data_IF_993029515697
#
_entry.id   IF_993029515697
#
_cell.length_a   1.000
_cell.length_b   1.000
_cell.length_c   1.000
_cell.angle_alpha   90.00
_cell.angle_beta   90.00
_cell.angle_gamma   90.00
#
_symmetry.space_group_name_H-M   'P 1'
#
loop_
_entity.id
_entity.type
_entity.pdbx_description
1 polymer ?
#
# COMPACT_ATOMS: atom_id res chain seq x y z
N UNK A 1 -17.17 -6.08 -0.84
CA UNK A 1 -16.31 -6.42 -0.24
C UNK A 1 -15.74 -5.28 1.62
N UNK A 2 -15.92 -5.90 2.42
CA UNK A 2 -15.94 -4.66 3.27
C UNK A 2 -14.98 -5.28 4.30
N UNK A 3 -14.35 -4.03 4.83
CA UNK A 3 -13.59 -4.06 5.86
C UNK A 3 -14.05 -3.46 7.11
N UNK A 4 -13.39 -4.24 8.26
CA UNK A 4 -13.99 -3.27 9.33
C UNK A 4 -13.00 -3.75 10.23
N UNK A 5 -12.91 -1.62 10.27
CA UNK A 5 -12.20 -1.33 11.51
C UNK A 5 -12.30 -0.67 12.76
N UNK A 6 -11.30 -1.78 13.92
CA UNK A 6 -11.66 -1.73 15.32
C UNK A 6 -10.45 -0.58 15.75
N UNK A 7 -11.19 0.35 16.04
CA UNK A 7 -10.02 1.65 16.44
C UNK A 7 -10.73 2.07 18.33
N UNK A 8 -11.46 1.07 18.72
CA UNK A 8 -11.75 1.20 20.33
C UNK A 8 -11.06 0.37 21.07
N UNK A 9 -10.35 1.04 22.45
CA UNK A 9 -9.07 -0.01 22.99
C UNK A 9 -10.30 -0.68 24.27
N UNK A 10 -9.93 -2.00 24.49
CA UNK A 10 -10.69 -2.25 25.62
C UNK A 10 -12.12 -3.06 25.12
N UNK A 11 -12.08 -3.26 24.35
CA UNK A 11 -13.17 -3.97 23.56
C UNK A 11 -12.96 -5.83 23.62
N UNK A 12 -13.74 -6.18 24.29
CA UNK A 12 -14.23 -7.89 23.76
C UNK A 12 -14.49 -8.30 22.76
N UNK A 13 -14.33 -9.20 22.09
CA UNK A 13 -14.54 -9.45 20.88
C UNK A 13 -14.51 -11.28 20.83
N UNK A 14 -16.22 -11.57 20.67
CA UNK A 14 -16.17 -13.08 20.33
C UNK A 14 -17.07 -13.24 18.85
N UNK A 15 -16.76 -13.87 18.61
CA UNK A 15 -17.29 -15.19 17.10
C UNK A 15 -18.92 -15.60 17.90
N UNK A 16 -19.56 -15.03 17.56
CA UNK A 16 -21.32 -15.78 18.15
C UNK A 16 -22.05 -15.60 16.49
N UNK A 17 -22.58 -16.88 16.14
CA UNK A 17 -23.47 -17.16 15.65
C UNK A 17 -23.40 -16.56 13.84
N UNK A 18 -21.73 -16.44 13.45
CA UNK A 18 -21.21 -16.07 12.35
C UNK A 18 -21.16 -14.66 12.12
N UNK A 19 -21.37 -14.02 13.39
CA UNK A 19 -21.00 -12.49 13.82
C UNK A 19 -19.62 -12.27 14.82
N UNK A 20 -19.13 -10.92 14.49
CA UNK A 20 -17.78 -10.29 15.44
C UNK A 20 -19.45 -9.66 16.52
N UNK A 21 -19.07 -10.17 17.76
CA UNK A 21 -20.07 -9.36 18.73
C UNK A 21 -18.69 -8.40 19.72
N UNK A 22 -18.92 -7.53 20.48
CA UNK A 22 -18.24 -6.57 20.81
C UNK A 22 -19.01 -6.15 22.38
N UNK A 23 -17.75 -6.19 23.36
CA UNK A 23 -18.47 -6.30 24.40
C UNK A 23 -17.39 -5.15 25.16
N UNK A 24 -18.03 -4.03 25.87
CA UNK A 24 -17.53 -2.83 26.25
C UNK A 24 -17.87 -3.13 28.29
N UNK A 25 -17.19 -3.26 28.61
CA UNK A 25 -16.89 -3.85 30.76
C UNK A 25 -18.23 -4.61 30.81
N UNK A 26 -18.04 -5.58 29.69
CA UNK A 26 -18.61 -7.13 29.84
C UNK A 26 -20.50 -6.72 29.09
N UNK A 27 -20.63 -5.94 28.86
CA UNK A 27 -21.93 -5.27 27.76
C UNK A 27 -21.89 -5.25 26.64
N UNK A 28 -22.99 -6.24 25.90
CA UNK A 28 -22.52 -6.03 24.39
C UNK A 28 -23.23 -4.35 24.00
N UNK A 29 -22.14 -3.72 23.35
CA UNK A 29 -22.07 -2.70 22.57
C UNK A 29 -22.14 -2.43 21.25
N UNK A 30 -21.95 -3.61 20.49
CA UNK A 30 -22.22 -3.55 18.81
C UNK A 30 -22.15 -5.24 18.11
N UNK A 31 -22.75 -5.24 17.18
CA UNK A 31 -22.09 -7.01 16.29
C UNK A 31 -22.05 -6.43 15.02
N UNK A 32 -21.19 -7.05 14.37
CA UNK A 32 -21.11 -7.12 12.90
C UNK A 32 -20.75 -8.43 12.46
N UNK A 33 -21.89 -8.33 11.31
CA UNK A 33 -21.66 -10.18 10.42
C UNK A 33 -20.37 -10.50 10.01
N UNK A 34 -19.81 -11.52 10.35
CA UNK A 34 -18.76 -12.07 9.09
C UNK A 34 -18.87 -12.69 7.52
N UNK A 35 -19.71 -12.88 7.30
CA UNK A 35 -19.84 -13.16 5.74
C UNK A 35 -19.79 -12.03 4.93
N UNK A 36 -20.04 -10.60 4.72
CA UNK A 36 -19.44 -9.60 4.16
C UNK A 36 -17.91 -8.95 4.31
N UNK A 37 -17.63 -9.67 5.24
CA UNK A 37 -15.92 -9.27 5.83
C UNK A 37 -15.12 -10.31 5.20
N UNK A 38 -13.89 -9.31 4.12
CA UNK A 38 -12.63 -9.67 3.80
C UNK A 38 -11.60 -9.61 4.78
N UNK A 39 -11.38 -8.37 5.56
CA UNK A 39 -10.72 -7.97 6.35
C UNK A 39 -11.24 -7.48 7.74
N UNK A 40 -10.22 -7.64 8.60
CA UNK A 40 -9.95 -6.82 9.77
C UNK A 40 -9.32 -5.72 10.08
N UNK A 41 -9.28 -4.75 10.45
CA UNK A 41 -8.06 -4.08 11.04
C UNK A 41 -8.23 -3.55 12.44
N UNK A 42 -7.22 -4.24 12.97
CA UNK A 42 -7.20 -3.83 14.33
C UNK A 42 -6.04 -2.31 14.63
N UNK A 43 -6.88 -1.48 14.96
CA UNK A 43 -6.02 -0.50 15.37
C UNK A 43 -5.66 0.16 16.50
N UNK A 44 -6.34 -0.40 17.44
CA UNK A 44 -6.34 -0.64 19.43
C UNK A 44 -6.51 -2.09 19.90
N UNK A 45 -6.09 -2.54 20.74
CA UNK A 45 -5.70 -3.20 22.07
C UNK A 45 -7.00 -4.02 22.49
N UNK A 46 -7.15 -5.03 21.77
CA UNK A 46 -8.45 -5.73 21.95
C UNK A 46 -8.55 -7.47 22.43
N UNK A 47 -9.13 -7.39 23.33
CA UNK A 47 -9.43 -9.16 23.74
C UNK A 47 -10.39 -10.10 22.73
N UNK A 48 -9.30 -10.84 22.16
CA UNK A 48 -10.11 -11.64 21.05
C UNK A 48 -9.70 -13.55 21.44
N UNK A 49 -10.73 -13.90 21.60
CA UNK A 49 -10.22 -15.83 21.35
C UNK A 49 -9.50 -16.20 20.26
N UNK A 50 -8.71 -16.90 20.57
CA UNK A 50 -7.50 -17.84 19.31
C UNK A 50 -8.90 -18.66 18.35
N UNK A 51 -9.59 -19.24 18.80
CA UNK A 51 -10.89 -19.83 18.32
C UNK A 51 -11.52 -19.12 17.53
N UNK A 52 -11.66 -17.95 17.67
CA UNK A 52 -12.51 -17.04 16.87
C UNK A 52 -11.70 -16.49 15.60
N UNK A 53 -10.39 -16.23 15.94
CA UNK A 53 -9.04 -16.18 15.09
C UNK A 53 -8.78 -16.94 13.96
N UNK A 54 -8.65 -18.56 14.32
CA UNK A 54 -8.85 -19.38 13.56
C UNK A 54 -9.86 -19.50 12.79
N UNK A 55 -11.09 -19.30 12.93
CA UNK A 55 -12.68 -19.12 12.04
C UNK A 55 -12.05 -18.57 11.51
N UNK A 56 -11.88 -17.28 11.70
CA UNK A 56 -12.09 -16.01 10.59
C UNK A 56 -10.68 -16.45 9.33
N UNK A 57 -9.77 -17.08 10.03
CA UNK A 57 -8.45 -17.17 8.67
C UNK A 57 -9.04 -18.11 8.30
N UNK A 58 -9.61 -19.32 8.21
CA UNK A 58 -10.36 -20.26 7.75
C UNK A 58 -11.75 -19.98 6.75
N UNK A 59 -12.17 -18.65 7.04
CA UNK A 59 -13.17 -17.76 5.75
C UNK A 59 -12.26 -16.99 4.98
N UNK A 60 -11.23 -17.13 5.04
CA UNK A 60 -9.87 -16.35 4.03
C UNK A 60 -10.11 -14.57 4.34
N UNK A 61 -10.52 -14.15 5.76
CA UNK A 61 -10.36 -13.30 6.43
C UNK A 61 -9.07 -13.04 7.09
N UNK A 62 -8.24 -11.61 6.21
CA UNK A 62 -6.96 -11.04 6.47
C UNK A 62 -7.38 -10.35 8.06
N UNK A 63 -6.38 -10.39 8.82
CA UNK A 63 -6.38 -9.04 9.56
C UNK A 63 -5.38 -8.57 9.62
N UNK A 64 -4.98 -6.97 9.96
CA UNK A 64 -4.28 -6.00 10.15
C UNK A 64 -4.11 -5.75 11.30
N UNK A 65 -2.67 -5.53 12.37
CA UNK A 65 -2.42 -5.03 13.58
C UNK A 65 -1.72 -3.74 13.09
N UNK A 66 -2.47 -2.76 13.49
CA UNK A 66 -1.96 -1.36 13.78
C UNK A 66 -1.36 -0.72 15.41
N UNK A 67 -1.66 -1.58 16.02
CA UNK A 67 -1.68 -1.22 17.68
C UNK A 67 -0.71 -1.24 17.84
N UNK A 68 0.44 -0.03 18.82
CA UNK A 68 1.17 0.27 19.65
C UNK A 68 1.58 1.07 19.05
N UNK A 69 2.47 1.93 19.74
CA UNK A 69 3.48 2.73 19.40
C UNK A 69 4.65 2.75 18.77
N UNK A 70 5.43 1.69 19.15
CA UNK A 70 6.56 0.84 18.36
C UNK A 70 6.49 -0.43 17.58
N UNK A 71 4.80 -0.49 17.42
CA UNK A 71 4.70 -2.10 16.46
C UNK A 71 4.28 -1.84 15.41
N UNK A 72 5.67 -2.64 14.34
CA UNK A 72 5.57 -2.14 12.84
C UNK A 72 3.95 -3.31 12.50
N UNK A 73 3.32 -2.67 11.35
CA UNK A 73 2.21 -3.32 11.07
C UNK A 73 2.30 -4.61 10.75
N UNK A 74 1.36 -5.54 11.68
CA UNK A 74 1.50 -7.18 11.63
C UNK A 74 0.29 -7.37 10.68
N UNK A 75 0.57 -8.41 9.39
CA UNK A 75 -0.42 -9.10 9.15
C UNK A 75 -0.36 -10.57 9.66
N UNK A 76 -1.78 -10.86 9.78
CA UNK A 76 -2.13 -12.27 10.27
C UNK A 76 -2.75 -12.71 9.16
N UNK A 77 -2.63 -14.02 7.83
CA UNK A 77 -2.57 -14.06 6.53
C UNK A 77 -3.66 -15.35 6.83
N UNK A 78 -4.59 -15.07 5.80
CA UNK A 78 -5.54 -16.41 5.71
C UNK A 78 -4.93 -17.80 4.86
N UNK A 79 -5.51 -18.58 5.23
CA UNK A 79 -5.20 -20.25 4.75
C UNK A 79 -3.84 -20.16 3.27
N UNK A 80 -2.69 -20.90 3.75
CA UNK A 80 -2.00 -20.88 2.97
C UNK A 80 -2.25 -21.34 1.21
N UNK A 81 -1.54 -20.87 0.31
CA UNK A 81 -2.68 -21.09 -1.37
C UNK A 81 -1.09 -22.86 -1.02
N UNK A 82 -1.83 -23.65 -1.67
CA UNK A 82 -1.31 -24.64 -1.78
C UNK A 82 -0.57 -25.36 -2.97
N UNK A 83 -0.67 -24.78 -4.20
CA UNK A 83 0.32 -24.68 -5.18
C UNK A 83 1.87 -24.01 -4.74
N UNK A 84 2.74 -25.03 -3.97
CA UNK A 84 4.34 -24.62 -3.63
C UNK A 84 5.21 -24.68 -5.42
N UNK A 85 4.58 -24.47 -6.19
CA UNK A 85 5.14 -24.34 -7.29
C UNK A 85 5.52 -23.04 -7.71
N UNK A 86 4.54 -22.33 -7.73
CA UNK A 86 4.66 -20.15 -7.26
C UNK A 86 5.57 -20.11 -6.68
N UNK A 87 5.45 -20.09 -5.41
CA UNK A 87 6.77 -20.05 -4.73
C UNK A 87 8.15 -20.37 -5.12
N UNK A 88 8.40 -21.74 -5.27
CA UNK A 88 9.79 -22.13 -6.37
C UNK A 88 10.34 -21.58 -7.34
N UNK A 89 9.22 -20.88 -8.32
CA UNK A 89 9.48 -20.24 -9.33
C UNK A 89 9.59 -19.27 -9.59
N UNK A 90 8.90 -18.65 -8.25
CA UNK A 90 9.80 -16.80 -7.74
C UNK A 90 10.58 -16.67 -7.04
N UNK A 91 10.95 -17.69 -6.12
CA UNK A 91 12.38 -17.82 -5.35
C UNK A 91 13.70 -18.09 -6.23
N UNK A 92 13.33 -18.89 -7.70
CA UNK A 92 14.18 -19.28 -8.56
C UNK A 92 14.33 -17.64 -9.51
N UNK A 93 13.17 -17.26 -10.26
CA UNK A 93 13.89 -16.09 -10.56
C UNK A 93 13.85 -14.57 -9.73
N UNK A 94 13.59 -14.27 -8.93
CA UNK A 94 14.65 -13.64 -8.07
C UNK A 94 15.71 -13.88 -7.98
N UNK A 95 16.73 -15.13 -8.21
CA UNK A 95 17.89 -15.19 -8.40
C UNK A 95 18.33 -14.32 -9.90
N UNK A 96 17.12 -14.36 -10.48
CA UNK A 96 18.09 -13.93 -11.59
C UNK A 96 18.32 -12.71 -12.04
N UNK A 97 19.45 -12.30 -12.21
CA UNK A 97 19.79 -10.60 -12.37
C UNK A 97 18.61 -10.14 -13.60
N UNK A 98 18.82 -10.70 -14.85
CA UNK A 98 17.89 -10.06 -16.52
C UNK A 98 16.80 -9.88 -16.00
N UNK A 99 15.69 -11.12 -15.21
CA UNK A 99 14.68 -11.23 -14.83
C UNK A 99 14.32 -10.58 -13.88
N UNK A 100 15.12 -9.90 -13.40
CA UNK A 100 14.41 -8.69 -12.01
C UNK A 100 14.80 -7.49 -12.30
N UNK A 101 16.11 -7.52 -13.49
CA UNK A 101 16.08 -6.45 -14.20
C UNK A 101 14.79 -5.73 -15.16
N UNK A 102 14.45 -6.70 -15.73
CA UNK A 102 12.84 -6.60 -17.22
C UNK A 102 11.86 -6.40 -16.32
N UNK A 103 11.74 -7.25 -14.90
CA UNK A 103 10.41 -7.13 -14.10
C UNK A 103 10.61 -5.72 -13.32
N UNK A 104 11.71 -5.21 -12.83
CA UNK A 104 11.79 -3.11 -12.47
C UNK A 104 11.56 -2.43 -13.62
N UNK A 105 12.04 -2.87 -15.15
CA UNK A 105 11.71 -1.92 -16.22
C UNK A 105 9.76 -1.94 -16.01
N UNK A 106 9.15 -2.91 -15.90
CA UNK A 106 8.47 -3.10 -16.50
C UNK A 106 7.26 -2.40 -15.62
N UNK A 107 7.52 -2.70 -13.67
CA UNK A 107 6.98 -2.05 -13.10
C UNK A 107 7.22 -0.31 -12.76
N UNK A 108 8.62 0.01 -12.98
CA UNK A 108 8.96 1.72 -12.97
C UNK A 108 8.20 1.90 -14.03
N UNK A 109 8.30 1.85 -15.57
CA UNK A 109 7.13 2.49 -16.45
C UNK A 109 5.79 2.24 -16.36
N UNK A 110 4.65 1.48 -15.60
CA UNK A 110 3.45 1.82 -15.09
C UNK A 110 3.38 2.62 -14.03
N UNK A 111 4.52 2.74 -12.82
CA UNK A 111 4.67 3.80 -12.20
C UNK A 111 5.13 4.81 -12.44
N UNK A 112 6.29 5.25 -13.26
CA UNK A 112 6.54 6.76 -13.85
C UNK A 112 5.40 6.94 -14.82
N UNK A 113 4.55 6.41 -15.57
CA UNK A 113 3.67 6.95 -16.28
C UNK A 113 2.13 7.40 -15.80
N UNK A 114 2.30 6.38 -14.75
CA UNK A 114 0.92 7.08 -13.69
C UNK A 114 1.36 8.22 -13.00
N UNK A 115 3.03 8.54 -12.33
CA UNK A 115 3.35 10.08 -12.20
C UNK A 115 3.29 10.55 -12.98
N UNK A 116 3.46 10.87 -14.04
CA UNK A 116 2.99 11.53 -15.45
C UNK A 116 1.71 12.32 -15.51
N UNK A 117 0.84 11.10 -15.59
CA UNK A 117 -0.64 11.46 -15.97
C UNK A 117 -0.90 12.42 -14.60
N UNK A 118 -0.75 12.31 -13.16
CA UNK A 118 -1.32 13.05 -11.67
C UNK A 118 -0.32 14.53 -12.21
N UNK A 119 0.41 14.07 -12.66
CA UNK A 119 1.15 15.48 -12.78
C UNK A 119 0.90 16.82 -13.82
N UNK A 120 0.11 15.46 -15.12
CA UNK A 120 -1.05 16.45 -16.35
C UNK A 120 -1.86 16.73 -15.80
N UNK A 121 -2.73 16.16 -14.86
CA UNK A 121 -4.35 16.37 -14.11
C UNK A 121 -3.65 17.75 -13.06
N UNK A 122 -2.51 17.81 -12.31
CA UNK A 122 -2.39 18.50 -11.70
C UNK A 122 -1.99 20.03 -12.43
N UNK A 123 -1.39 20.18 -13.42
CA UNK A 123 -1.14 20.89 -14.54
C UNK A 123 -2.52 21.93 -15.06
N UNK A 124 -3.45 21.30 -14.77
CA UNK A 124 -4.81 21.32 -15.59
C UNK A 124 -5.76 22.61 -14.18
N UNK A 125 -5.38 21.81 -13.13
CA UNK A 125 -5.81 22.19 -12.38
C UNK A 125 -5.12 23.83 -11.56
N UNK A 126 -3.95 23.67 -11.69
CA UNK A 126 -3.16 24.83 -11.21
C UNK A 126 -2.19 25.92 -11.80
N UNK A 127 -3.05 26.66 -12.42
CA UNK A 127 -2.48 27.97 -13.31
C UNK A 127 -1.57 28.42 -13.10
N UNK A 128 -1.33 28.84 -11.80
CA UNK A 128 -0.15 29.66 -11.70
C UNK A 128 1.28 28.46 -11.84
N UNK A 129 0.87 27.56 -11.41
CA UNK A 129 2.44 26.42 -11.96
C UNK A 129 2.27 26.00 -12.68
N UNK A 130 1.87 26.29 -13.43
CA UNK A 130 1.56 25.11 -15.14
C UNK A 130 3.02 25.33 -15.91
N UNK A 131 3.69 26.44 -15.62
CA UNK A 131 5.14 26.34 -16.59
C UNK A 131 6.18 25.53 -15.62
N UNK A 132 6.51 25.19 -14.09
CA UNK A 132 6.85 24.52 -13.51
C UNK A 132 6.30 22.68 -13.64
N UNK A 133 5.08 22.42 -13.92
CA UNK A 133 4.56 21.08 -14.05
C UNK A 133 4.56 21.05 -15.38
N UNK A 134 4.79 21.64 -16.14
CA UNK A 134 5.26 20.81 -17.48
C UNK A 134 6.55 20.97 -17.82
N UNK A 135 7.41 21.60 -17.17
CA UNK A 135 8.53 21.13 -17.29
C UNK A 135 9.02 19.72 -16.65
N UNK A 136 8.34 19.52 -15.29
CA UNK A 136 8.36 18.28 -14.54
C UNK A 136 7.90 17.37 -15.34
N UNK A 137 7.23 17.76 -16.26
CA UNK A 137 6.50 16.23 -17.17
C UNK A 137 7.61 15.74 -18.01
N UNK A 138 8.04 17.18 -18.62
CA UNK A 138 8.87 16.91 -19.78
C UNK A 138 10.32 15.99 -19.15
N UNK A 139 10.39 15.93 -17.80
CA UNK A 139 11.79 15.49 -17.01
C UNK A 139 11.48 14.06 -16.46
N UNK A 140 10.03 14.01 -16.24
CA UNK A 140 9.41 12.57 -15.97
C UNK A 140 9.38 11.38 -17.25
N UNK A 141 9.17 12.34 -18.58
CA UNK A 141 9.29 12.01 -19.51
C UNK A 141 10.52 10.86 -20.34
N UNK A 142 11.48 12.26 -20.22
CA UNK A 142 13.27 12.02 -20.49
C UNK A 142 14.09 10.64 -19.51
N UNK A 143 13.23 10.47 -17.83
CA UNK A 143 13.46 9.21 -17.18
C UNK A 143 12.78 8.09 -17.36
N UNK A 144 10.94 8.25 -18.00
CA UNK A 144 10.80 7.20 -18.76
C UNK A 144 11.37 6.46 -20.26
N UNK A 145 11.86 7.67 -20.80
CA UNK A 145 12.99 7.06 -22.02
C UNK A 145 13.59 6.39 -21.55
N UNK A 146 14.60 6.43 -20.32
CA UNK A 146 15.83 5.58 -20.24
C UNK A 146 15.63 4.57 -19.56
N UNK A 147 14.88 3.68 -19.10
CA UNK A 147 14.54 2.58 -18.42
C UNK A 147 14.90 1.53 -19.10
N UNK A 148 14.89 1.61 -20.48
CA UNK A 148 15.13 0.54 -21.45
C UNK A 148 16.47 0.25 -21.15
N UNK A 149 17.27 1.38 -21.34
CA UNK A 149 18.99 1.68 -21.59
C UNK A 149 19.67 1.13 -20.35
N UNK A 150 18.87 1.07 -18.89
CA UNK A 150 19.75 0.89 -17.71
C UNK A 150 20.16 -0.06 -17.68
N UNK A 151 21.27 -1.03 -17.23
CA UNK A 151 22.14 -2.24 -17.17
C UNK A 151 21.66 -2.73 -16.01
N UNK A 152 21.37 -1.92 -15.26
CA UNK A 152 21.08 -2.73 -13.42
C UNK A 152 20.11 -2.65 -12.76
N UNK A 153 19.84 -3.35 -11.95
CA UNK A 153 18.47 -2.62 -10.87
C UNK A 153 19.20 -1.42 -10.03
N UNK A 154 20.39 -1.52 -9.29
CA UNK A 154 20.81 -0.39 -8.93
C UNK A 154 20.49 1.59 -9.90
N UNK A 155 20.79 0.95 -11.25
CA UNK A 155 20.47 2.24 -12.24
C UNK A 155 19.06 2.72 -12.09
N UNK A 156 18.34 1.02 -11.85
CA UNK A 156 17.17 1.33 -12.07
C UNK A 156 16.64 2.18 -10.90
N UNK A 157 17.12 1.69 -9.72
CA UNK A 157 16.63 2.21 -8.74
C UNK A 157 17.19 3.68 -8.41
N UNK A 158 18.15 4.34 -9.17
CA UNK A 158 18.76 5.78 -8.93
C UNK A 158 17.83 6.39 -9.96
N UNK A 159 16.96 5.88 -11.13
CA UNK A 159 16.13 6.52 -12.08
C UNK A 159 14.93 6.74 -11.42
N UNK A 160 14.49 5.56 -10.34
CA UNK A 160 13.16 5.51 -9.43
C UNK A 160 13.90 6.97 -8.61
N UNK A 161 14.61 7.24 -8.31
CA UNK A 161 14.36 8.20 -6.69
C UNK A 161 14.57 9.31 -7.50
N UNK A 162 15.37 9.69 -8.59
CA UNK A 162 15.29 10.80 -9.37
C UNK A 162 13.56 11.20 -9.74
N UNK A 163 12.78 10.23 -10.35
CA UNK A 163 11.65 10.58 -10.58
C UNK A 163 10.93 10.89 -9.36
N UNK A 164 10.92 10.35 -8.60
CA UNK A 164 10.20 10.53 -7.01
C UNK A 164 10.31 11.85 -6.88
N UNK A 165 11.75 12.35 -7.16
CA UNK A 165 11.89 13.65 -5.92
C UNK A 165 11.45 14.80 -7.09
N UNK A 166 11.04 14.37 -8.89
CA UNK A 166 10.72 15.38 -9.54
C UNK A 166 9.44 15.47 -9.46
N UNK A 167 8.84 14.30 -8.98
CA UNK A 167 6.97 13.97 -8.87
C UNK A 167 6.91 14.56 -7.43
N UNK A 168 7.42 14.55 -6.23
CA UNK A 168 7.15 15.57 -5.24
C UNK A 168 7.68 16.61 -5.12
N UNK A 169 8.28 17.08 -6.19
CA UNK A 169 8.40 18.64 -6.00
C UNK A 169 7.33 19.37 -6.99
N UNK A 170 7.12 18.62 -7.96
CA UNK A 170 5.71 19.56 -8.39
C UNK A 170 4.77 18.92 -7.62
N UNK A 171 4.15 17.86 -6.95
CA UNK A 171 2.92 17.83 -5.70
C UNK A 171 3.19 19.10 -4.70
N UNK A 172 4.52 19.11 -4.26
CA UNK A 172 4.49 19.79 -3.25
C UNK A 172 4.06 21.41 -3.51
N UNK A 173 4.02 21.64 -4.59
CA UNK A 173 3.72 23.24 -5.53
C UNK A 173 1.82 23.31 -5.43
N UNK A 174 1.40 21.82 -5.74
CA UNK A 174 -0.08 22.18 -5.77
C UNK A 174 -1.05 22.07 -4.04
N UNK A 175 0.06 21.83 -3.12
CA UNK A 175 -0.13 21.51 -1.91
C UNK A 175 -0.39 23.21 -1.21
N UNK A 176 -1.30 23.35 -0.51
CA UNK A 176 -1.69 24.76 0.29
C UNK A 176 0.01 24.67 1.68
N UNK A 177 0.29 25.93 1.25
CA UNK A 177 1.58 26.27 2.26
C UNK A 177 1.57 25.55 3.39
N UNK A 178 0.01 26.10 4.25
CA UNK A 178 -0.37 25.83 5.62
C UNK A 178 -0.34 24.23 6.05
N UNK A 179 -0.50 23.41 5.20
CA UNK A 179 -0.49 21.75 5.63
C UNK A 179 0.97 21.69 5.86
N UNK A 180 2.12 22.29 4.92
CA UNK A 180 3.68 22.66 5.47
C UNK A 180 4.65 21.48 4.65
N UNK A 181 3.96 20.96 3.69
CA UNK A 181 4.49 19.87 2.92
C UNK A 181 5.39 20.47 2.18
N UNK A 182 6.60 20.22 2.52
CA UNK A 182 7.97 20.51 1.37
C UNK A 182 8.75 19.56 0.61
N UNK A 183 8.48 18.44 1.17
CA UNK A 183 9.27 17.10 0.82
C UNK A 183 8.89 15.69 1.03
N UNK A 184 8.64 14.65 0.47
CA UNK A 184 8.49 13.18 1.44
C UNK A 184 9.25 12.83 2.26
N UNK A 185 8.96 12.74 3.64
CA UNK A 185 9.63 12.27 4.77
C UNK A 185 8.97 10.99 5.26
N UNK A 186 9.33 10.22 5.82
CA UNK A 186 8.41 8.67 6.28
C UNK A 186 8.64 8.12 8.01
N UNK A 187 9.89 8.56 8.47
CA UNK A 187 9.97 7.82 9.76
C UNK A 187 10.64 9.02 10.87
N UNK A 188 9.59 9.87 11.67
CA UNK A 188 8.42 10.05 11.61
C UNK A 188 8.18 10.90 10.43
N UNK A 189 6.78 10.87 9.77
CA UNK A 189 6.06 12.02 9.17
C UNK A 189 6.04 13.45 9.94
N UNK A 190 6.42 14.39 9.35
CA UNK A 190 6.19 15.59 10.21
C UNK A 190 5.17 16.39 9.98
N UNK A 191 4.43 16.30 8.81
CA UNK A 191 3.54 16.99 8.46
C UNK A 191 2.21 16.43 7.75
N UNK A 192 1.18 17.06 7.61
CA UNK A 192 -0.60 16.34 7.73
C UNK A 192 -0.56 15.48 6.14
N UNK A 193 0.18 15.70 5.38
CA UNK A 193 0.15 15.29 3.71
C UNK A 193 1.29 13.88 4.49
N UNK A 194 2.13 14.50 4.89
CA UNK A 194 3.11 12.88 4.78
C UNK A 194 2.81 12.05 5.89
N UNK A 195 1.81 12.45 6.87
CA UNK A 195 1.12 11.73 7.62
C UNK A 195 0.05 10.24 6.90
N UNK A 196 -1.19 11.06 6.01
CA UNK A 196 -1.73 10.51 5.43
C UNK A 196 -1.15 9.59 4.40
N UNK A 197 0.09 10.30 3.78
CA UNK A 197 0.75 9.58 2.38
C UNK A 197 1.24 7.94 3.78
N UNK A 198 1.80 8.05 4.43
CA UNK A 198 2.49 7.25 5.16
C UNK A 198 1.81 6.03 5.58
N UNK A 199 0.42 6.52 6.18
CA UNK A 199 -0.53 5.50 6.40
C UNK A 199 -1.56 5.14 5.36
N UNK A 200 -1.98 5.59 4.41
CA UNK A 200 -2.17 5.10 2.77
C UNK A 200 -1.46 4.08 2.51
N UNK A 201 -0.32 4.37 2.40
CA UNK A 201 0.84 3.62 1.78
C UNK A 201 1.03 2.38 2.75
N UNK A 202 0.94 2.04 3.97
CA UNK A 202 0.84 1.28 4.98
C UNK A 202 -0.35 -0.06 4.92
N UNK A 203 -1.60 0.69 4.64
CA UNK A 203 -2.21 -0.03 4.59
C UNK A 203 -2.40 -0.53 2.75
N UNK A 204 -2.23 0.29 2.06
CA UNK A 204 -1.67 -0.52 0.48
C UNK A 204 -0.85 -1.75 0.26
N UNK A 205 0.36 -1.29 1.17
CA UNK A 205 1.66 -2.48 0.86
C UNK A 205 0.95 -3.73 1.77
N UNK A 206 -0.37 -3.80 2.99
CA UNK A 206 -0.93 -4.82 3.70
C UNK A 206 -1.87 -5.31 2.80
N UNK A 207 -2.92 -4.71 1.84
CA UNK A 207 -3.43 -4.79 0.39
C UNK A 207 -2.59 -6.32 -0.59
N UNK A 208 -1.55 -5.23 -0.98
CA UNK A 208 -0.74 -5.92 -1.62
C UNK A 208 -0.35 -7.37 -1.07
N UNK A 209 0.40 -7.46 0.50
CA UNK A 209 0.75 -8.65 0.49
C UNK A 209 -0.10 -9.72 0.99
N UNK A 210 -1.41 -9.77 1.64
CA UNK A 210 -2.28 -10.20 1.20
C UNK A 210 -2.79 -10.70 0.17
N UNK A 211 -2.60 -10.13 -1.23
CA UNK A 211 -3.17 -10.14 -2.05
C UNK A 211 -2.10 -11.40 -2.95
N UNK A 212 -0.72 -11.08 -3.02
CA UNK A 212 0.36 -11.62 -3.19
C UNK A 212 0.16 -13.42 -2.39
N UNK A 213 0.03 -13.29 -1.01
CA UNK A 213 -0.35 -14.66 -0.50
C UNK A 213 -1.28 -15.68 -1.24
N UNK A 214 -2.39 -14.55 -1.35
CA UNK A 214 -4.00 -15.26 -1.86
C UNK A 214 -3.24 -15.94 -2.89
N UNK A 215 -2.23 -15.42 -3.62
CA UNK A 215 -2.00 -15.74 -5.38
C UNK A 215 -0.80 -17.01 -5.09
N UNK A 216 -0.69 -17.46 -3.51
CA UNK A 216 0.59 -18.36 -3.80
C UNK A 216 2.26 -18.22 -3.99
N UNK A 217 2.29 -16.51 -3.53
CA UNK A 217 3.29 -15.80 -3.92
C UNK A 217 3.78 -15.29 -2.18
N UNK A 218 5.28 -15.57 -1.99
CA UNK A 218 5.77 -14.71 -1.07
C UNK A 218 5.75 -13.47 -0.82
N UNK A 219 5.34 -12.56 0.10
CA UNK A 219 5.19 -10.81 0.61
C UNK A 219 6.41 -10.55 0.02
N UNK A 220 7.21 -11.29 1.03
CA UNK A 220 8.51 -10.89 0.75
C UNK A 220 9.84 -11.07 0.01
N UNK A 221 9.94 -11.90 -1.08
CA UNK A 221 10.78 -12.39 -2.18
C UNK A 221 10.00 -10.94 -3.20
N UNK A 222 10.82 -10.01 -3.40
CA UNK A 222 10.59 -8.78 -4.78
C UNK A 222 11.63 -9.11 -5.77
N UNK A 223 11.43 -8.44 -6.49
CA UNK A 223 11.88 -7.91 -7.55
C UNK A 223 13.19 -6.67 -7.85
N UNK A 224 12.27 -5.68 -7.29
CA UNK A 224 12.84 -4.22 -7.91
C UNK A 224 13.23 -4.29 -6.27
N UNK A 225 12.76 -4.10 -5.58
CA UNK A 225 13.27 -4.14 -4.08
C UNK A 225 13.62 -5.05 -3.51
N UNK A 226 15.25 -5.01 -3.17
CA UNK A 226 16.12 -6.04 -2.45
C UNK A 226 15.44 -6.79 -1.18
N UNK A 227 15.42 -8.05 -0.72
CA UNK A 227 15.59 -9.02 0.13
C UNK A 227 16.27 -7.58 1.47
N UNK A 228 15.42 -7.18 2.27
CA UNK A 228 15.68 -6.64 3.44
C UNK A 228 14.65 -7.22 5.23
N UNK A 229 15.53 -7.79 6.01
CA UNK A 229 14.93 -8.16 7.26
C UNK A 229 13.48 -7.24 7.35
N UNK A 230 12.20 -7.67 7.18
CA UNK A 230 10.93 -7.33 7.71
C UNK A 230 10.33 -6.23 6.88
N UNK A 231 10.79 -6.55 5.93
CA UNK A 231 10.25 -5.16 4.42
C UNK A 231 9.60 -6.51 3.69
N UNK A 232 8.34 -6.73 2.86
CA UNK A 232 7.34 -7.19 2.84
C UNK A 232 7.87 -6.68 0.56
N UNK A 233 9.40 -7.14 0.12
CA UNK A 233 9.89 -6.49 -1.15
C UNK A 233 8.49 -6.67 -2.26
N UNK A 234 8.04 -7.87 -2.21
CA UNK A 234 7.24 -8.37 -3.59
C UNK A 234 5.95 -6.96 -3.19
N UNK A 235 5.36 -7.33 -2.06
CA UNK A 235 4.23 -6.26 -1.96
C UNK A 235 4.21 -4.82 -1.77
N UNK A 236 5.71 -4.59 -1.59
CA UNK A 236 5.83 -3.16 -2.19
C UNK A 236 5.98 -2.89 -3.63
N UNK A 237 6.90 -3.75 -4.38
CA UNK A 237 6.78 -4.17 -6.00
C UNK A 237 5.76 -3.72 -6.50
N UNK A 238 4.06 -4.23 -6.25
CA UNK A 238 2.77 -4.89 -6.47
C UNK A 238 1.97 -3.41 -6.27
N UNK A 239 2.74 -2.81 -5.24
CA UNK A 239 1.99 -1.89 -4.93
C UNK A 239 2.37 -0.09 -6.14
N UNK A 240 3.75 -0.39 -5.81
CA UNK A 240 4.19 1.00 -7.03
C UNK A 240 3.40 1.22 -7.99
N UNK A 241 3.11 0.87 -8.87
CA UNK A 241 1.92 1.40 -9.71
C UNK A 241 0.66 2.19 -9.51
N UNK A 242 0.37 1.76 -8.04
CA UNK A 242 -0.75 2.85 -7.31
C UNK A 242 -0.34 3.10 -6.47
N UNK A 243 0.73 3.99 -6.33
CA UNK A 243 1.46 5.09 -5.35
C UNK A 243 0.75 6.16 -6.18
N UNK A 244 0.54 6.80 -7.10
CA UNK A 244 0.55 8.32 -7.73
C UNK A 244 -1.19 8.06 -7.67
N UNK A 245 -1.91 6.97 -7.76
CA UNK A 245 -3.48 7.26 -7.38
C UNK A 245 -3.74 6.90 -5.69
N UNK A 246 -2.70 6.55 -4.86
CA UNK A 246 -3.02 7.13 -3.10
C UNK A 246 -2.58 8.46 -2.95
N UNK A 247 -1.51 8.92 -3.56
CA UNK A 247 -1.40 10.27 -3.76
C UNK A 247 -2.58 11.31 -4.20
N UNK A 248 -2.79 11.09 -5.10
CA UNK A 248 -4.26 11.76 -5.70
C UNK A 248 -5.15 11.42 -4.72
N UNK A 249 -5.50 10.62 -4.19
CA UNK A 249 -6.60 10.51 -3.16
C UNK A 249 -6.16 11.28 -1.75
N UNK A 250 -4.77 11.20 -1.36
CA UNK A 250 -4.75 11.99 0.03
C UNK A 250 -4.52 13.33 -0.37
N UNK A 251 -4.31 13.79 -1.39
CA UNK A 251 -4.89 15.42 -1.62
C UNK A 251 -6.12 16.05 -1.81
N UNK A 252 -7.11 14.92 -2.40
CA UNK A 252 -8.36 15.18 -2.44
C UNK A 252 -8.67 15.20 -1.15
N UNK A 253 -8.68 14.49 -0.05
CA UNK A 253 -9.10 14.57 1.18
C UNK A 253 -9.01 16.38 1.83
N UNK A 254 -7.60 16.44 1.86
CA UNK A 254 -7.65 18.02 1.98
C UNK A 254 -7.92 19.22 1.00
N UNK A 255 -8.40 18.98 -0.24
CA UNK A 255 -8.96 19.94 -1.42
C UNK A 255 -10.64 20.16 -1.48
N UNK A 256 -11.01 18.70 -0.67
CA UNK A 256 -12.66 18.62 -0.68
C UNK A 256 -12.92 19.01 1.08
N UNK A 257 -11.59 19.39 2.06
CA UNK A 257 -11.86 19.78 3.14
C UNK A 257 -12.41 18.91 4.22
N UNK A 258 -12.40 17.90 3.79
CA UNK A 258 -12.98 16.14 4.22
C UNK A 258 -11.66 15.58 5.70
N UNK A 259 -10.74 16.05 5.34
CA UNK A 259 -9.71 15.94 6.51
C UNK A 259 -9.05 17.46 6.08
N UNK A 260 -8.76 17.97 8.02
CA UNK A 260 -8.39 19.23 7.57
C UNK A 260 -7.05 19.04 8.68
N UNK A 261 -5.96 20.23 8.99
CA UNK A 261 -5.20 20.49 10.15
C UNK A 261 -5.72 19.78 11.35
N UNK A 262 -6.97 20.46 12.11
CA UNK A 262 -7.29 20.12 12.82
C UNK A 262 -7.66 18.11 13.72
N UNK A 263 -7.41 17.50 12.54
CA UNK A 263 -7.56 16.07 12.64
C UNK A 263 -6.10 15.82 12.84
N UNK A 264 -5.67 16.12 13.37
CA UNK A 264 -3.90 15.80 13.26
C UNK A 264 -3.61 16.39 14.49
N UNK A 265 -2.81 15.32 15.40
CA UNK A 265 -1.45 15.63 16.55
C UNK A 265 -0.57 15.92 16.18
N UNK A 266 0.37 17.11 16.08
CA UNK A 266 1.23 17.79 15.91
C UNK A 266 2.41 17.87 17.23
N UNK A 267 3.52 17.16 16.77
CA UNK A 267 4.64 17.17 17.88
C UNK A 267 5.52 17.87 17.52
N UNK A 268 6.75 18.19 18.04
CA UNK A 268 8.20 18.27 17.38
C UNK A 268 8.66 17.24 16.61
N UNK A 269 8.46 16.08 16.89
CA UNK A 269 9.25 14.93 16.54
C UNK A 269 8.29 14.71 15.25
N UNK A 270 6.75 14.60 14.99
CA UNK A 270 6.23 14.17 14.67
C UNK A 270 4.61 14.88 14.46
N UNK A 271 4.12 14.18 13.35
CA UNK A 271 2.61 14.66 12.63
C UNK A 271 1.68 13.08 12.67
N UNK A 272 0.58 12.98 13.39
CA UNK A 272 0.17 11.70 13.43
C UNK A 272 -1.54 12.13 13.50
N UNK A 273 -2.22 11.37 12.27
CA UNK A 273 -3.49 11.53 12.51
C UNK A 273 -4.25 11.13 13.95
N UNK A 274 -5.07 12.32 14.41
CA UNK A 274 -5.97 11.56 15.48
C UNK A 274 -7.17 10.39 15.27
N UNK A 275 -7.98 10.53 16.45
CA UNK A 275 -8.49 9.45 16.52
C UNK A 275 -10.34 10.24 15.57
N UNK A 276 -10.50 10.97 16.19
CA UNK A 276 -11.50 11.89 14.79
C UNK A 276 -10.50 11.92 13.62
N UNK A 277 -10.08 12.16 13.27
CA UNK A 277 -8.89 12.28 11.76
C UNK A 277 -9.33 10.45 10.82
N UNK A 278 -8.98 10.03 12.27
CA UNK A 278 -9.32 8.21 11.42
C UNK A 278 -10.51 7.65 11.18
N UNK A 279 -11.87 8.09 11.83
CA UNK A 279 -13.39 8.33 12.25
C UNK A 279 -13.79 8.62 10.04
N UNK A 280 -12.92 9.72 9.97
CA UNK A 280 -13.57 10.28 8.72
C UNK A 280 -11.82 9.98 7.75
N UNK A 281 -11.20 9.41 8.26
CA UNK A 281 -10.23 8.99 6.48
C UNK A 281 -10.69 7.19 6.33
N UNK A 282 -10.94 6.33 7.10
CA UNK A 282 -11.30 4.94 6.52
C UNK A 282 -12.15 4.84 5.93
N UNK A 283 -13.72 5.29 5.95
CA UNK A 283 -14.27 5.22 5.14
C UNK A 283 -14.16 5.84 3.24
N UNK A 284 -13.41 6.83 3.91
CA UNK A 284 -12.64 7.56 2.56
C UNK A 284 -12.05 6.07 1.83
N UNK A 285 -11.03 6.08 2.86
CA UNK A 285 -10.17 4.89 2.51
C UNK A 285 -11.15 3.45 1.46
N UNK A 286 -11.80 3.04 1.89
CA UNK A 286 -12.28 1.92 2.03
C UNK A 286 -13.54 1.95 0.42
N UNK A 287 -13.86 3.66 0.19
CA UNK A 287 -14.64 3.58 -0.80
C UNK A 287 -13.42 3.65 -2.00
N UNK A 288 -12.27 3.98 -1.75
CA UNK A 288 -11.70 3.57 -3.29
C UNK A 288 -10.81 2.24 -3.20
N UNK A 289 -10.52 2.45 -2.17
CA UNK A 289 -9.72 0.30 -1.67
C UNK A 289 -9.94 -0.47 -2.21
N UNK A 290 -11.87 -1.00 -2.77
CA UNK A 290 -11.76 -1.67 -3.28
C UNK A 290 -11.83 -1.82 -4.96
N UNK A 291 -11.51 -0.70 -5.30
CA UNK A 291 -10.54 -1.30 -7.00
C UNK A 291 -8.98 -1.63 -6.91
N UNK A 292 -8.18 -0.40 -5.34
CA UNK A 292 -6.97 -1.23 -5.85
C UNK A 292 -6.61 -2.58 -5.49
N UNK A 293 -7.69 -3.17 -4.60
CA UNK A 293 -7.68 -4.57 -4.71
C UNK A 293 -7.82 -5.59 -5.49
N UNK A 294 -9.09 -5.43 -6.45
CA UNK A 294 -9.39 -5.92 -7.46
C UNK A 294 -7.83 -5.82 -8.22
N UNK A 295 -7.00 -4.65 -8.50
CA UNK A 295 -6.12 -3.93 -9.35
C UNK A 295 -4.81 -5.37 -8.70
N UNK A 296 -4.51 -5.28 -7.18
CA UNK A 296 -3.83 -6.12 -6.62
C UNK A 296 -3.81 -7.70 -6.85
N UNK A 297 -4.95 -7.95 -6.57
CA UNK A 297 -5.45 -9.56 -7.07
C UNK A 297 -5.34 -9.94 -8.15
N UNK A 298 -5.82 -9.13 -9.27
CA UNK A 298 -5.06 -9.25 -10.47
C UNK A 298 -4.17 -9.06 -10.94
N UNK A 299 -3.15 -8.15 -10.58
CA UNK A 299 -1.35 -8.46 -10.85
C UNK A 299 -0.92 -9.50 -10.37
N UNK A 300 -1.18 -9.85 -8.86
CA UNK A 300 -0.75 -11.52 -8.19
C UNK A 300 -0.78 -12.09 -9.03
N UNK A 301 -2.47 -12.75 -9.21
CA UNK A 301 -2.51 -13.79 -10.42
C UNK A 301 -1.65 -14.07 -11.75
N UNK A 302 -1.26 -12.70 -12.12
CA UNK A 302 -0.92 -13.14 -13.28
C UNK A 302 0.71 -13.04 -13.27
N UNK A 303 1.25 -12.28 -12.41
CA UNK A 303 2.43 -13.12 -11.82
C UNK A 303 2.95 -14.25 -11.35
N UNK A 304 1.86 -14.86 -10.97
CA UNK A 304 1.74 -16.46 -10.21
C UNK A 304 2.14 -17.06 -11.44
N UNK A 305 1.14 -16.58 -12.38
CA UNK A 305 1.01 -17.51 -13.75
C UNK A 305 2.10 -17.00 -14.62
N UNK A 306 2.61 -16.20 -14.77
CA UNK A 306 3.92 -15.47 -15.73
C UNK A 306 5.31 -16.38 -14.61
N UNK A 307 5.11 -16.39 -13.36
CA UNK A 307 6.85 -16.59 -13.19
C UNK A 307 6.62 -18.31 -12.94
N UNK A 308 5.64 -19.13 -13.22
CA UNK A 308 5.69 -20.88 -13.02
C UNK A 308 5.86 -20.64 -14.72
N UNK A 309 5.24 -19.94 -15.69
CA UNK A 309 5.79 -20.40 -17.12
C UNK A 309 7.12 -20.00 -17.43
N UNK A 310 7.58 -18.59 -16.85
CA UNK A 310 8.87 -18.34 -16.99
C UNK A 310 9.71 -19.35 -16.81
N UNK A 311 9.90 -20.16 -15.38
CA UNK A 311 10.74 -20.65 -15.16
C UNK A 311 10.53 -22.42 -15.66
N UNK A 312 9.77 -22.59 -16.11
CA UNK A 312 9.12 -23.87 -16.77
C UNK A 312 10.40 -23.95 -18.33
N UNK A 313 10.27 -22.47 -18.84
CA UNK A 313 11.02 -22.25 -20.33
C UNK A 313 12.37 -22.35 -19.91
N UNK A 314 13.11 -21.66 -18.72
CA UNK A 314 14.37 -21.64 -18.84
C UNK A 314 14.58 -23.54 -18.26
N UNK A 315 14.25 -23.97 -17.58
CA UNK A 315 14.54 -25.51 -17.86
C UNK A 315 14.37 -26.05 -19.33
N UNK A 316 13.59 -25.71 -20.18
CA UNK A 316 13.98 -26.53 -21.25
C UNK A 316 14.95 -26.02 -22.13
N UNK A 317 15.70 -24.72 -21.56
CA UNK A 317 17.21 -24.37 -22.56
C UNK A 317 18.33 -25.29 -21.96
N UNK A 318 18.11 -25.92 -21.13
CA UNK A 318 19.12 -26.02 -20.47
C UNK A 318 19.40 -27.44 -20.42
#
# INVERSE_FOLDING_TARGET
>A
MSTLYIDRKGLGCKLENGALVFYENGERCGTVPTAPLERIVFKSDVSINTGALAKLAARGIGMLFLSGHAIKPTLFLPTEHKDAERRRSQYQLSEDPEFCRLFAVDLLTEKLQAQKRHVVDLSMENHDEKAFLESSITRLDELLGRLNAEPSLDALRGLEGLAAAVYFEALGRCVSPELGFTHRNRRPPRDPVNALLSLTYTLLTSEAGVSAHQAGLDPFVGFLHSLEYGRPSLACDLMEPLRPEADRFVLSLFQTKTITLSDFTKTTERCLLSKDGRIKFYPQYEAVAGEWRRYLNKRSLKHASTFVTQHRSHKQSQ
#
